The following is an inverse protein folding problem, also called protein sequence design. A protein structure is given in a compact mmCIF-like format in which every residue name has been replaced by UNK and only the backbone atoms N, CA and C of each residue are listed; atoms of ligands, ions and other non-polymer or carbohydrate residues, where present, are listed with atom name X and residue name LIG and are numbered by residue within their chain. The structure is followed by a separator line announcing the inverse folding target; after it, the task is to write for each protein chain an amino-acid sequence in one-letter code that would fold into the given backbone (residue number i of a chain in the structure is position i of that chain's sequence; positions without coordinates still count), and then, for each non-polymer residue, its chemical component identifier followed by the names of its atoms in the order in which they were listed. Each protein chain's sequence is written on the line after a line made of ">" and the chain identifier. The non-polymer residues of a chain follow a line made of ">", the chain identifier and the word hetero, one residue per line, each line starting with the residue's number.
data_IF_259601515692
#
_entry.id   IF_259601515692
#
_cell.length_a   1.000
_cell.length_b   1.000
_cell.length_c   1.000
_cell.angle_alpha   90.00
_cell.angle_beta   90.00
_cell.angle_gamma   90.00
#
_symmetry.space_group_name_H-M   'P 1'
#
loop_
_entity.id
_entity.type
_entity.pdbx_description
1 polymer ?
#
# COMPACT_ATOMS: atom_id res chain seq x y z
N UNK A 1 -37.72 -20.32 -50.34
CA UNK A 1 -37.79 -19.19 -51.26
C UNK A 1 -38.86 -18.73 -50.90
N UNK A 2 -38.81 -17.19 -50.78
CA UNK A 2 -40.05 -15.72 -50.28
C UNK A 2 -39.73 -15.51 -48.84
N UNK A 3 -39.07 -14.35 -48.95
CA UNK A 3 -39.26 -13.78 -47.56
C UNK A 3 -40.35 -12.86 -47.23
N UNK A 4 -40.24 -12.74 -45.85
CA UNK A 4 -41.56 -11.19 -45.13
C UNK A 4 -40.48 -10.73 -44.67
N UNK A 5 -40.20 -9.40 -45.10
CA UNK A 5 -39.59 -8.53 -43.89
C UNK A 5 -40.85 -7.74 -43.63
N UNK A 6 -40.65 -7.23 -41.85
CA UNK A 6 -41.20 -6.66 -41.35
C UNK A 6 -40.23 -4.93 -40.68
N UNK A 7 -40.22 -4.21 -41.35
CA UNK A 7 -39.66 -2.71 -40.95
C UNK A 7 -40.24 -2.20 -40.34
N UNK A 8 -39.69 -1.90 -38.66
CA UNK A 8 -40.36 -0.66 -38.18
C UNK A 8 -38.66 0.15 -37.86
N UNK A 9 -39.18 1.18 -38.51
CA UNK A 9 -38.20 2.72 -38.26
C UNK A 9 -38.42 3.30 -37.33
N UNK A 10 -37.54 3.80 -36.17
CA UNK A 10 -37.78 4.25 -34.65
C UNK A 10 -36.68 5.40 -35.06
N UNK A 11 -37.07 6.48 -35.93
CA UNK A 11 -36.30 7.94 -36.23
C UNK A 11 -35.05 7.96 -35.30
N UNK A 12 -34.08 8.49 -34.98
CA UNK A 12 -33.28 9.52 -34.23
C UNK A 12 -33.39 10.62 -34.66
N UNK A 13 -33.60 11.82 -33.90
CA UNK A 13 -32.53 13.01 -34.47
C UNK A 13 -31.46 13.00 -34.20
N UNK A 14 -31.10 13.24 -35.24
CA UNK A 14 -29.37 13.76 -35.47
C UNK A 14 -28.98 14.93 -34.65
N UNK A 15 -28.37 15.61 -33.59
CA UNK A 15 -28.00 16.66 -33.32
C UNK A 15 -26.92 17.21 -33.79
N UNK A 16 -26.58 18.00 -34.47
CA UNK A 16 -25.48 18.35 -35.47
C UNK A 16 -24.78 18.91 -33.60
N UNK A 17 -23.06 19.18 -33.86
CA UNK A 17 -22.75 19.97 -33.13
C UNK A 17 -22.32 21.36 -33.43
N UNK A 18 -22.60 22.11 -32.21
CA UNK A 18 -22.55 23.88 -32.52
C UNK A 18 -21.16 24.26 -31.96
N UNK A 19 -20.48 24.49 -33.17
CA UNK A 19 -19.06 25.69 -33.16
C UNK A 19 -19.15 26.22 -31.63
N UNK A 20 -18.05 25.84 -30.73
CA UNK A 20 -17.60 26.83 -30.03
C UNK A 20 -16.90 27.75 -30.59
N UNK A 21 -17.63 29.13 -30.38
CA UNK A 21 -16.87 30.63 -31.08
C UNK A 21 -15.80 31.41 -29.62
N UNK A 22 -14.85 31.31 -29.78
CA UNK A 22 -13.92 32.06 -29.17
C UNK A 22 -14.50 33.59 -28.43
N UNK A 23 -14.21 33.83 -27.17
CA UNK A 23 -14.18 35.03 -26.98
C UNK A 23 -12.97 35.01 -25.40
N UNK A 24 -11.60 35.32 -26.11
CA UNK A 24 -10.95 35.70 -25.42
C UNK A 24 -10.63 37.53 -25.54
N UNK A 25 -10.86 38.30 -24.61
CA UNK A 25 -10.69 39.89 -24.55
C UNK A 25 -10.55 40.09 -22.97
N UNK A 26 -9.76 40.18 -22.16
CA UNK A 26 -8.48 41.24 -22.56
C UNK A 26 -8.26 42.05 -20.85
N UNK A 27 -6.98 41.56 -20.33
CA UNK A 27 -6.62 42.35 -19.28
C UNK A 27 -5.41 42.45 -19.31
N UNK A 28 -4.68 43.62 -20.22
CA UNK A 28 -3.07 43.95 -19.93
C UNK A 28 -3.01 44.86 -18.58
N UNK A 29 -2.22 44.32 -18.03
CA UNK A 29 -1.47 46.09 -17.17
C UNK A 29 -0.25 45.41 -17.42
N UNK A 30 0.30 46.64 -17.60
CA UNK A 30 1.73 46.88 -17.98
C UNK A 30 2.13 47.42 -16.89
N UNK A 31 3.52 47.52 -16.51
CA UNK A 31 4.65 47.83 -15.49
C UNK A 31 4.83 49.22 -15.07
N UNK A 32 4.77 49.92 -14.15
CA UNK A 32 5.52 50.47 -13.77
C UNK A 32 5.16 51.29 -12.30
N UNK A 33 5.96 51.23 -11.24
CA UNK A 33 5.59 52.61 -10.39
C UNK A 33 6.61 51.43 -9.35
N UNK A 34 8.46 52.23 -9.24
CA UNK A 34 9.14 52.09 -8.11
C UNK A 34 8.90 53.37 -7.83
N UNK A 35 8.72 52.50 -5.90
CA UNK A 35 9.38 53.62 -4.44
C UNK A 35 9.46 53.18 -3.67
N UNK A 36 10.53 53.52 -3.06
CA UNK A 36 11.44 53.27 -2.72
C UNK A 36 11.08 53.52 -0.64
N UNK A 37 11.34 52.02 0.23
CA UNK A 37 11.61 53.06 1.59
C UNK A 37 12.29 51.73 2.31
N UNK A 38 13.86 51.95 2.31
CA UNK A 38 14.72 51.58 3.45
C UNK A 38 14.33 50.80 4.79
N UNK A 39 15.27 49.42 4.84
CA UNK A 39 15.62 49.82 6.33
C UNK A 39 15.09 49.22 7.63
N UNK A 40 16.12 48.50 8.32
CA UNK A 40 16.56 48.27 9.26
C UNK A 40 15.29 47.32 10.48
N UNK A 41 16.29 46.70 11.76
CA UNK A 41 15.72 45.07 12.44
C UNK A 41 14.96 45.32 13.55
N UNK A 42 14.70 44.62 14.40
CA UNK A 42 14.80 44.37 15.89
C UNK A 42 15.08 42.92 16.12
N UNK A 43 16.13 43.35 17.07
CA UNK A 43 16.39 41.97 17.47
C UNK A 43 15.22 41.87 19.28
N UNK A 44 15.25 40.77 19.85
CA UNK A 44 15.15 40.49 21.12
C UNK A 44 16.02 39.63 21.63
N UNK A 45 16.90 39.68 22.73
CA UNK A 45 17.34 38.81 23.09
C UNK A 45 17.56 39.16 25.13
N UNK A 46 16.96 39.32 25.85
CA UNK A 46 17.46 39.42 27.51
C UNK A 46 17.09 38.20 27.49
N UNK A 47 17.99 37.76 28.70
CA UNK A 47 18.99 37.51 29.44
C UNK A 47 18.63 37.57 31.12
N UNK A 48 18.92 36.47 31.90
CA UNK A 48 18.94 36.72 33.68
C UNK A 48 18.33 36.70 34.59
N UNK A 49 18.27 36.44 35.73
CA UNK A 49 19.22 35.37 36.58
C UNK A 49 18.54 34.68 37.38
N UNK A 50 19.17 33.64 38.44
CA UNK A 50 18.80 32.88 39.82
C UNK A 50 17.79 32.73 40.29
N UNK A 51 17.87 31.25 41.09
CA UNK A 51 18.65 30.40 41.72
C UNK A 51 18.00 30.42 43.02
N UNK A 52 17.86 29.03 43.66
CA UNK A 52 18.33 28.80 44.44
C UNK A 52 18.24 27.26 44.81
N UNK A 53 19.33 26.32 45.69
CA UNK A 53 19.11 25.44 45.82
C UNK A 53 19.21 25.09 47.30
N UNK A 54 18.52 23.97 47.12
CA UNK A 54 18.43 23.06 49.23
C UNK A 54 18.70 21.41 48.87
N UNK A 55 19.91 21.16 49.85
CA UNK A 55 20.72 20.23 49.76
C UNK A 55 19.68 19.05 50.79
N UNK A 56 20.27 17.36 51.10
CA UNK A 56 20.29 17.27 52.12
C UNK A 56 18.49 16.21 52.42
N UNK A 57 18.41 15.09 52.59
CA UNK A 57 18.59 13.78 53.52
C UNK A 57 19.04 12.69 53.01
N UNK A 58 19.68 11.66 53.50
CA UNK A 58 19.99 10.35 53.83
C UNK A 58 18.96 9.45 54.09
N UNK A 59 19.00 8.34 53.48
CA UNK A 59 18.17 7.19 54.41
C UNK A 59 19.21 6.15 54.07
N UNK A 60 19.82 5.60 55.62
CA UNK A 60 20.41 4.15 55.29
C UNK A 60 19.11 3.20 55.17
N UNK A 61 20.03 1.74 54.85
CA UNK A 61 20.01 0.91 55.74
C UNK A 61 21.01 -0.38 55.07
N UNK A 62 21.76 -0.31 56.37
CA UNK A 62 22.83 -1.85 56.39
C UNK A 62 21.88 -3.42 56.19
N UNK A 63 22.82 -3.75 56.01
CA UNK A 63 22.29 -5.08 55.42
C UNK A 63 23.58 -6.42 55.50
N UNK A 64 24.36 -6.74 56.23
CA UNK A 64 25.53 -7.49 56.47
C UNK A 64 25.07 -8.62 55.55
N UNK A 65 26.02 -9.62 54.60
CA UNK A 65 26.15 -11.05 55.06
C UNK A 65 28.08 -11.07 54.18
N UNK A 66 28.67 -11.12 54.98
CA UNK A 66 30.04 -11.97 54.58
C UNK A 66 29.89 -13.50 54.08
N UNK A 67 30.60 -13.61 52.80
CA UNK A 67 31.89 -14.09 52.86
C UNK A 67 32.57 -14.11 51.87
N UNK A 68 34.03 -14.37 51.94
CA UNK A 68 35.29 -13.85 50.72
C UNK A 68 35.74 -15.32 51.06
N UNK A 69 36.18 -15.81 49.71
CA UNK A 69 37.41 -16.96 49.12
C UNK A 69 38.55 -16.75 48.58
N UNK A 70 39.23 -16.19 49.12
CA UNK A 70 40.72 -15.99 48.06
C UNK A 70 40.51 -17.29 47.13
N UNK A 71 41.59 -16.81 45.92
CA UNK A 71 42.87 -17.67 45.47
C UNK A 71 43.31 -16.87 44.28
N UNK A 72 44.47 -16.88 43.82
CA UNK A 72 45.22 -16.21 43.26
C UNK A 72 46.05 -16.82 41.74
N UNK A 73 46.34 -16.06 40.38
CA UNK A 73 47.19 -17.01 40.05
C UNK A 73 47.38 -16.86 38.09
N UNK A 74 47.88 -16.81 37.76
CA UNK A 74 48.19 -16.78 36.14
C UNK A 74 48.61 -18.10 35.73
N UNK A 75 48.65 -18.82 34.57
CA UNK A 75 49.20 -18.75 33.31
C UNK A 75 49.36 -20.78 32.84
N UNK A 76 49.35 -19.99 30.99
CA UNK A 76 49.04 -20.89 30.02
C UNK A 76 49.78 -22.23 29.91
N UNK A 77 49.37 -23.38 29.37
CA UNK A 77 49.21 -24.00 28.14
C UNK A 77 48.41 -25.21 27.82
N UNK A 78 48.43 -25.72 26.28
CA UNK A 78 48.45 -27.31 26.02
C UNK A 78 47.54 -27.90 26.08
N UNK A 79 47.16 -27.98 24.65
CA UNK A 79 46.14 -28.87 24.09
C UNK A 79 45.62 -30.25 24.72
N UNK A 80 44.28 -30.54 24.16
CA UNK A 80 43.85 -31.36 22.95
C UNK A 80 42.62 -32.24 23.46
N UNK A 81 41.72 -32.38 22.83
CA UNK A 81 40.58 -32.59 22.06
C UNK A 81 39.46 -33.53 22.78
N UNK A 82 38.55 -33.49 23.48
CA UNK A 82 36.93 -34.65 22.86
C UNK A 82 36.04 -33.86 22.85
N UNK A 83 35.43 -34.81 21.40
CA UNK A 83 34.73 -34.34 20.95
C UNK A 83 33.16 -34.78 21.39
N UNK A 84 31.99 -33.85 21.62
CA UNK A 84 30.67 -34.51 22.41
C UNK A 84 29.86 -35.18 21.04
N UNK A 85 29.65 -36.17 21.46
CA UNK A 85 28.63 -36.90 20.15
C UNK A 85 27.09 -36.35 21.26
N UNK A 86 26.50 -35.80 20.27
CA UNK A 86 25.17 -35.61 20.65
C UNK A 86 24.47 -37.14 20.28
N UNK A 87 23.69 -37.24 21.45
CA UNK A 87 22.92 -38.24 21.54
C UNK A 87 21.43 -38.34 20.66
N UNK A 88 21.59 -39.60 19.46
CA UNK A 88 20.29 -38.98 18.66
C UNK A 88 19.02 -39.58 19.28
N UNK A 89 17.96 -39.15 19.16
CA UNK A 89 16.82 -39.66 19.96
C UNK A 89 16.40 -40.08 18.81
N UNK A 90 15.85 -40.95 18.10
CA UNK A 90 15.20 -41.43 17.25
C UNK A 90 13.79 -41.94 17.93
N UNK A 91 12.75 -41.37 16.58
CA UNK A 91 11.33 -42.26 16.62
C UNK A 91 10.23 -41.29 17.75
N UNK A 92 9.64 -40.38 17.21
CA UNK A 92 7.92 -40.34 17.40
C UNK A 92 6.73 -39.65 16.57
N UNK A 93 6.67 -40.18 15.66
CA UNK A 93 5.23 -39.84 14.98
C UNK A 93 5.62 -38.78 13.49
N UNK A 94 5.33 -38.52 12.51
CA UNK A 94 5.34 -37.90 11.11
C UNK A 94 5.10 -36.90 10.64
N UNK A 95 5.60 -35.84 9.82
CA UNK A 95 5.24 -35.45 9.10
C UNK A 95 3.84 -34.88 9.03
N UNK A 96 2.61 -34.76 9.52
CA UNK A 96 1.48 -34.30 9.32
C UNK A 96 1.30 -32.85 10.00
N UNK A 97 1.83 -32.50 10.93
CA UNK A 97 1.65 -30.95 11.22
C UNK A 97 2.48 -30.12 9.98
N UNK A 98 3.53 -30.46 9.48
CA UNK A 98 3.90 -29.61 8.73
C UNK A 98 3.66 -29.79 7.29
N UNK A 99 2.63 -31.02 7.01
CA UNK A 99 1.60 -30.50 5.52
C UNK A 99 0.70 -29.90 5.91
N UNK A 100 0.00 -29.87 7.08
CA UNK A 100 -1.01 -29.32 7.20
C UNK A 100 -0.66 -27.53 7.32
N UNK A 101 0.07 -27.19 8.27
CA UNK A 101 0.69 -25.98 7.92
C UNK A 101 0.74 -25.14 6.59
N UNK A 102 1.43 -26.14 5.95
CA UNK A 102 1.78 -25.46 4.63
C UNK A 102 0.48 -25.45 3.53
N UNK A 103 -0.48 -26.47 4.01
CA UNK A 103 -1.84 -26.48 3.39
C UNK A 103 -2.85 -25.28 3.62
N UNK A 104 -2.86 -24.94 5.32
CA UNK A 104 -3.36 -24.04 5.48
C UNK A 104 -2.31 -22.70 4.68
N UNK A 105 -1.25 -22.60 4.79
CA UNK A 105 -0.63 -21.33 3.96
C UNK A 105 -1.04 -21.07 2.48
N UNK A 106 -1.26 -22.22 2.01
CA UNK A 106 -1.89 -22.51 0.88
C UNK A 106 -2.93 -22.13 0.84
N UNK A 107 -3.81 -22.71 1.50
CA UNK A 107 -5.22 -21.57 1.37
C UNK A 107 -5.13 -20.50 1.47
N UNK A 108 -4.26 -19.53 2.67
CA UNK A 108 -4.19 -18.64 3.09
C UNK A 108 -4.01 -17.42 1.82
N UNK A 109 -2.75 -18.25 1.17
CA UNK A 109 -2.72 -17.62 -0.39
C UNK A 109 -3.90 -17.60 -1.62
N UNK A 110 -4.06 -19.33 -1.13
CA UNK A 110 -5.57 -19.06 -2.52
C UNK A 110 -6.54 -17.91 -2.20
N UNK A 111 -7.02 -17.72 -0.64
CA UNK A 111 -8.06 -16.90 0.23
C UNK A 111 -8.27 -15.13 -0.71
N UNK A 112 -6.35 -15.27 -0.50
CA UNK A 112 -5.55 -13.98 -0.42
C UNK A 112 -5.88 -13.11 -1.70
N UNK A 113 -6.15 -13.90 -2.75
CA UNK A 113 -5.54 -14.15 -4.50
C UNK A 113 -7.37 -13.37 -4.55
N UNK A 114 -8.36 -14.92 -4.60
CA UNK A 114 -10.03 -14.90 -4.54
C UNK A 114 -10.17 -13.82 -4.05
N UNK A 115 -10.42 -12.97 -2.82
CA UNK A 115 -10.67 -11.30 -2.30
C UNK A 115 -9.97 -10.64 -3.47
N UNK A 116 -8.95 -10.31 -3.90
CA UNK A 116 -8.42 -9.88 -4.47
C UNK A 116 -9.04 -9.59 -5.60
N UNK A 117 -9.24 -10.60 -6.09
CA UNK A 117 -9.89 -10.73 -7.65
C UNK A 117 -11.07 -10.08 -7.66
N UNK A 118 -11.95 -10.44 -6.77
CA UNK A 118 -13.62 -10.02 -6.24
C UNK A 118 -13.32 -8.37 -6.40
N UNK A 119 -12.60 -8.25 -5.25
CA UNK A 119 -12.27 -6.78 -5.08
C UNK A 119 -12.26 -5.81 -6.15
N UNK A 120 -11.47 -6.26 -7.09
CA UNK A 120 -10.78 -5.58 -8.22
C UNK A 120 -11.94 -5.98 -9.32
N UNK A 121 -12.93 -6.80 -9.66
CA UNK A 121 -13.67 -7.13 -10.09
C UNK A 121 -15.05 -6.14 -9.71
N UNK A 122 -15.91 -5.79 -8.32
CA UNK A 122 -17.07 -5.50 -8.14
C UNK A 122 -16.54 -4.29 -7.78
N UNK A 123 -15.31 -3.88 -7.70
CA UNK A 123 -14.93 -2.17 -7.53
C UNK A 123 -14.97 -1.56 -8.95
N UNK A 124 -14.36 -2.65 -9.85
CA UNK A 124 -14.36 -1.75 -11.26
C UNK A 124 -15.99 -1.70 -11.80
N UNK A 125 -16.70 -2.84 -11.43
CA UNK A 125 -18.03 -1.98 -12.12
C UNK A 125 -18.98 -0.96 -11.25
N UNK A 126 -18.33 -1.03 -10.18
CA UNK A 126 -19.05 0.17 -9.18
C UNK A 126 -18.43 1.04 -10.23
N UNK A 127 -16.96 1.34 -10.29
CA UNK A 127 -16.55 2.58 -11.13
C UNK A 127 -16.58 3.21 -12.58
N UNK A 128 -17.30 2.10 -12.89
CA UNK A 128 -17.98 1.98 -14.27
C UNK A 128 -19.52 2.75 -14.29
N UNK A 129 -19.84 2.77 -13.31
CA UNK A 129 -21.67 3.53 -13.46
C UNK A 129 -21.56 4.72 -12.17
N UNK A 130 -20.16 4.86 -11.37
CA UNK A 130 -20.22 5.52 -10.22
C UNK A 130 -19.29 6.28 -10.23
N UNK A 131 -19.30 7.42 -10.73
CA UNK A 131 -17.57 7.67 -11.58
C UNK A 131 -16.69 8.89 -10.27
N UNK A 132 -17.07 8.15 -8.95
CA UNK A 132 -16.77 8.68 -7.62
C UNK A 132 -15.57 8.04 -7.06
N UNK A 133 -14.46 8.08 -7.47
CA UNK A 133 -13.23 7.07 -7.02
C UNK A 133 -13.19 7.45 -5.69
N UNK A 134 -13.16 8.94 -4.86
CA UNK A 134 -12.71 8.93 -3.56
C UNK A 134 -13.99 8.61 -2.58
N UNK A 135 -15.15 8.62 -3.07
CA UNK A 135 -16.38 9.04 -2.09
C UNK A 135 -16.21 6.56 -2.23
N UNK A 136 -15.82 5.79 -3.08
CA UNK A 136 -15.52 4.71 -3.46
C UNK A 136 -14.52 4.15 -2.61
N UNK A 137 -13.58 5.17 -2.11
CA UNK A 137 -12.42 4.56 -1.10
C UNK A 137 -12.86 4.87 0.14
N UNK A 138 -13.45 6.54 0.40
CA UNK A 138 -14.19 6.40 1.75
C UNK A 138 -15.07 4.97 2.33
N UNK A 139 -15.80 4.39 1.32
CA UNK A 139 -16.85 3.43 1.86
C UNK A 139 -16.19 2.13 2.19
N UNK A 140 -14.78 2.04 1.37
CA UNK A 140 -14.05 0.90 1.49
C UNK A 140 -13.32 0.86 2.70
N UNK A 141 -13.23 1.99 3.28
CA UNK A 141 -12.50 2.33 4.89
C UNK A 141 -13.22 2.43 5.61
N UNK A 142 -14.88 2.68 5.53
CA UNK A 142 -15.60 2.62 6.93
C UNK A 142 -16.09 1.84 6.59
N UNK A 143 -16.74 0.27 5.79
CA UNK A 143 -16.84 -0.89 6.11
C UNK A 143 -16.11 -1.53 6.69
N UNK A 144 -14.46 -1.49 6.47
CA UNK A 144 -13.09 -2.13 7.27
C UNK A 144 -13.09 -1.52 8.16
N UNK A 145 -13.81 -0.44 8.85
CA UNK A 145 -13.65 0.58 10.30
C UNK A 145 -14.98 -0.18 11.05
N UNK A 146 -16.38 -0.60 10.49
CA UNK A 146 -17.10 -0.79 10.95
C UNK A 146 -16.95 -2.55 11.31
N UNK A 147 -16.10 -3.15 9.93
CA UNK A 147 -15.64 -4.82 10.87
C UNK A 147 -14.71 -5.03 11.81
N UNK A 148 -13.72 -3.82 12.04
CA UNK A 148 -12.54 -3.73 12.88
C UNK A 148 -12.98 -3.63 14.18
N UNK A 149 -14.16 -2.47 13.87
CA UNK A 149 -14.97 -2.38 15.42
C UNK A 149 -15.71 -3.19 16.01
N UNK A 150 -16.35 -4.15 14.86
CA UNK A 150 -16.93 -5.52 15.42
C UNK A 150 -16.29 -6.44 16.00
N UNK A 151 -15.18 -6.65 15.37
CA UNK A 151 -14.57 -7.92 16.02
C UNK A 151 -13.95 -7.43 17.33
N UNK A 152 -13.44 -5.74 17.65
CA UNK A 152 -13.02 -5.58 19.09
C UNK A 152 -14.45 -5.52 19.77
N UNK A 153 -15.40 -5.47 19.58
CA UNK A 153 -16.45 -5.37 20.19
C UNK A 153 -17.09 -6.73 21.01
N UNK A 154 -17.04 -7.43 20.21
CA UNK A 154 -17.04 -8.96 20.23
C UNK A 154 -15.89 -9.54 21.00
N UNK A 155 -14.65 -8.85 21.17
CA UNK A 155 -13.36 -9.60 21.68
C UNK A 155 -12.77 -10.73 20.94
N UNK A 156 -13.58 -10.88 19.81
CA UNK A 156 -12.67 -11.63 18.56
C UNK A 156 -11.11 -11.02 18.42
N UNK A 157 -11.04 -9.97 18.18
CA UNK A 157 -9.08 -9.73 18.25
C UNK A 157 -9.18 -8.86 19.68
N UNK A 158 -8.20 -8.63 19.92
CA UNK A 158 -7.23 -7.76 21.17
C UNK A 158 -7.59 -6.26 21.24
N UNK A 159 -8.43 -5.39 21.70
CA UNK A 159 -8.18 -4.50 22.13
C UNK A 159 -6.65 -3.26 22.01
N UNK A 160 -6.17 -2.57 21.26
CA UNK A 160 -5.06 -1.92 21.44
C UNK A 160 -5.18 -0.94 21.85
N UNK A 161 -4.28 -1.23 23.04
CA UNK A 161 -4.08 -0.38 24.13
C UNK A 161 -2.94 0.43 23.10
N UNK A 162 -3.08 1.77 22.70
CA UNK A 162 -2.13 2.85 22.03
C UNK A 162 -2.25 4.08 22.67
N UNK A 163 -0.98 4.65 23.19
CA UNK A 163 -0.83 5.86 23.70
C UNK A 163 -0.80 7.11 22.19
N UNK A 164 -1.07 8.18 22.79
CA UNK A 164 -1.52 9.18 21.91
C UNK A 164 -0.55 9.23 20.84
N UNK A 165 1.16 9.18 21.22
CA UNK A 165 2.69 9.63 20.58
C UNK A 165 2.57 8.47 19.96
N UNK A 166 2.04 7.41 19.84
CA UNK A 166 2.27 5.77 18.62
C UNK A 166 1.28 6.39 17.92
N UNK A 167 0.07 6.95 17.90
CA UNK A 167 -1.31 7.85 16.82
C UNK A 167 -0.62 8.43 16.26
N UNK A 168 0.19 9.18 16.90
CA UNK A 168 0.60 10.57 15.60
C UNK A 168 2.13 9.65 14.99
N UNK A 169 3.00 8.86 15.64
CA UNK A 169 3.86 7.94 14.63
C UNK A 169 3.37 7.54 13.61
N UNK A 170 2.25 6.74 13.56
CA UNK A 170 1.18 6.18 13.26
C UNK A 170 0.25 7.17 12.07
N UNK A 171 0.37 8.16 12.04
CA UNK A 171 -0.32 8.73 11.16
C UNK A 171 0.11 9.54 9.71
N UNK A 172 1.75 9.76 9.47
CA UNK A 172 2.30 9.53 8.04
C UNK A 172 2.05 8.17 7.41
N UNK A 173 1.90 6.87 8.28
CA UNK A 173 1.68 5.58 7.30
C UNK A 173 0.31 5.76 6.62
N UNK A 174 -0.84 6.39 7.91
CA UNK A 174 -2.34 6.29 7.32
C UNK A 174 -2.16 7.07 6.07
N UNK A 175 -1.48 8.52 6.70
CA UNK A 175 -1.97 9.27 5.36
C UNK A 175 -1.32 8.63 3.64
N UNK A 176 0.08 8.24 3.83
CA UNK A 176 0.09 7.29 2.22
C UNK A 176 -0.34 6.60 2.20
N UNK A 177 -0.84 5.41 3.11
CA UNK A 177 -1.76 4.10 2.72
C UNK A 177 -2.96 5.01 2.09
N UNK A 178 -3.65 5.84 2.69
CA UNK A 178 -4.82 6.36 1.72
C UNK A 178 -4.94 6.95 0.86
N UNK A 179 -3.78 7.73 0.49
CA UNK A 179 -3.42 8.52 -0.74
C UNK A 179 -2.96 7.05 -1.77
N UNK A 180 -2.17 5.83 -1.49
CA UNK A 180 -1.70 5.19 -2.19
C UNK A 180 -3.16 4.27 -3.15
N UNK A 181 -3.92 3.82 -2.02
CA UNK A 181 -5.69 3.18 -2.06
C UNK A 181 -6.60 4.15 -2.82
N UNK A 182 -6.53 5.59 -2.57
CA UNK A 182 -7.32 6.33 -3.66
C UNK A 182 -6.50 6.72 -4.99
N UNK A 183 -5.37 6.52 -5.27
CA UNK A 183 -4.72 6.38 -6.40
C UNK A 183 -4.86 5.65 -7.46
N UNK A 184 -5.43 3.99 -6.64
CA UNK A 184 -5.30 3.08 -7.12
C UNK A 184 -7.06 3.05 -7.79
N UNK A 185 -7.72 3.58 -6.77
CA UNK A 185 -9.31 3.76 -7.42
C UNK A 185 -9.48 4.98 -8.43
N UNK A 186 -8.78 6.04 -8.68
CA UNK A 186 -8.83 6.33 -9.41
C UNK A 186 -8.19 6.08 -11.20
N UNK A 187 -7.19 5.25 -10.83
CA UNK A 187 -6.77 4.17 -12.31
C UNK A 187 -7.71 3.57 -12.66
N UNK A 188 -8.72 2.77 -11.80
CA UNK A 188 -9.35 1.69 -12.36
C UNK A 188 -10.55 2.62 -12.22
N UNK A 189 -10.96 3.93 -11.74
CA UNK A 189 -11.84 4.53 -12.62
C UNK A 189 -12.04 4.92 -14.42
N UNK A 190 -10.31 5.04 -14.46
CA UNK A 190 -9.96 5.39 -15.49
C UNK A 190 -9.73 4.69 -16.54
N UNK A 191 -9.17 3.79 -16.22
CA UNK A 191 -8.38 2.71 -17.16
C UNK A 191 -9.24 0.98 -16.80
N UNK A 192 -8.53 0.05 -17.98
CA UNK A 192 -8.64 -1.51 -17.52
C UNK A 192 -8.16 -1.83 -16.41
N UNK A 193 -8.47 -2.87 -15.65
CA UNK A 193 -7.80 -3.15 -14.35
C UNK A 193 -6.69 -4.05 -14.70
N UNK A 194 -6.94 -4.77 -16.01
CA UNK A 194 -5.42 -5.79 -16.11
C UNK A 194 -4.33 -4.17 -16.19
N UNK A 195 -4.30 -2.52 -16.99
CA UNK A 195 -3.28 -2.20 -17.43
C UNK A 195 -3.24 -1.24 -15.84
N UNK A 196 -4.02 -1.29 -15.16
CA UNK A 196 -3.89 -0.41 -13.71
C UNK A 196 -2.86 -1.26 -13.39
N UNK A 197 -2.75 -2.73 -12.91
CA UNK A 197 -2.30 -3.63 -12.20
C UNK A 197 -0.85 -3.74 -13.16
N UNK A 198 -0.88 -3.61 -14.31
CA UNK A 198 0.45 -3.76 -15.33
C UNK A 198 1.07 -2.60 -14.74
N UNK A 199 0.98 -0.97 -14.83
CA UNK A 199 1.33 0.25 -14.22
C UNK A 199 2.03 -0.11 -12.89
N UNK A 200 0.99 -0.83 -12.02
CA UNK A 200 1.78 -1.18 -10.87
C UNK A 200 2.92 -1.85 -10.33
N UNK A 201 3.03 -3.28 -11.53
CA UNK A 201 4.48 -3.48 -11.48
C UNK A 201 5.44 -2.93 -11.19
N UNK A 202 5.82 -1.36 -11.24
CA UNK A 202 6.51 -0.70 -11.30
C UNK A 202 7.09 -0.44 -9.71
N UNK A 203 6.50 -0.42 -8.82
CA UNK A 203 6.34 -0.55 -7.49
C UNK A 203 8.10 -0.95 -6.81
N UNK A 204 8.91 -1.90 -7.49
CA UNK A 204 10.47 -2.11 -7.52
C UNK A 204 11.00 -0.69 -7.37
N UNK A 205 10.76 -0.13 -8.80
CA UNK A 205 11.15 1.13 -9.63
C UNK A 205 11.29 2.07 -8.67
N UNK A 206 10.15 2.42 -7.97
CA UNK A 206 10.21 3.39 -7.21
C UNK A 206 10.44 3.29 -5.33
N UNK A 207 10.45 1.58 -4.89
CA UNK A 207 11.14 1.44 -3.87
C UNK A 207 12.72 1.71 -3.88
N UNK A 208 13.22 1.32 -5.23
CA UNK A 208 14.53 1.12 -5.23
C UNK A 208 15.14 2.78 -4.97
N UNK A 209 14.18 3.86 -5.44
CA UNK A 209 14.52 4.80 -5.68
C UNK A 209 14.23 5.81 -4.39
N UNK A 210 13.22 5.42 -3.56
CA UNK A 210 13.23 5.98 -2.46
C UNK A 210 13.95 5.40 -1.37
N UNK A 211 14.28 3.94 -1.68
CA UNK A 211 15.61 3.78 -0.38
C UNK A 211 16.78 4.41 -0.79
N UNK A 212 17.27 4.79 -1.76
CA UNK A 212 18.16 5.56 -2.18
C UNK A 212 18.03 6.66 -1.64
N UNK A 213 17.10 7.40 -1.81
CA UNK A 213 17.30 8.81 -1.31
C UNK A 213 17.04 9.15 0.19
N UNK A 214 16.27 7.93 0.50
CA UNK A 214 15.96 8.18 2.59
C UNK A 214 16.81 7.08 3.23
N UNK A 215 16.87 6.47 2.77
CA UNK A 215 17.88 5.39 3.96
C UNK A 215 19.64 5.46 3.35
N UNK A 216 19.81 5.73 2.08
CA UNK A 216 21.13 6.07 1.34
C UNK A 216 21.45 4.30 0.88
N UNK A 217 20.46 3.47 1.02
CA UNK A 217 20.88 2.16 0.25
C UNK A 217 20.94 2.28 -0.80
N UNK A 218 22.60 2.46 -1.45
CA UNK A 218 22.52 2.47 -3.31
C UNK A 218 22.17 0.84 -3.72
N UNK A 219 21.63 1.05 -5.04
CA UNK A 219 21.77 -0.09 -5.53
C UNK A 219 22.61 -0.66 -5.94
N UNK A 220 22.47 -1.75 -5.85
CA UNK A 220 23.84 -2.79 -7.03
C UNK A 220 23.50 -2.95 -8.17
N UNK A 221 24.73 -2.98 -9.09
CA UNK A 221 23.99 -2.85 -10.61
C UNK A 221 22.83 -3.55 -11.29
N UNK A 222 23.17 -5.09 -10.60
CA UNK A 222 22.13 -6.22 -10.73
C UNK A 222 20.88 -5.75 -10.31
N UNK A 223 20.42 -5.17 -9.29
CA UNK A 223 18.79 -5.07 -9.15
C UNK A 223 18.54 -3.69 -9.97
N UNK A 224 19.85 -2.50 -10.54
CA UNK A 224 19.20 -1.16 -11.43
C UNK A 224 18.89 -2.43 -13.05
N UNK A 225 19.76 -3.36 -13.25
CA UNK A 225 19.59 -4.38 -14.45
C UNK A 225 18.08 -4.46 -14.29
N UNK A 226 17.57 -5.47 -13.32
CA UNK A 226 16.68 -5.83 -12.99
C UNK A 226 15.48 -4.89 -13.50
N UNK A 227 15.31 -3.76 -13.03
CA UNK A 227 14.52 -2.38 -13.38
C UNK A 227 13.81 -2.25 -14.92
N UNK A 228 15.43 -2.51 -15.42
CA UNK A 228 14.95 -2.23 -17.33
C UNK A 228 13.81 -3.01 -17.88
N UNK A 229 14.06 -3.89 -17.16
CA UNK A 229 12.75 -5.08 -18.08
C UNK A 229 11.35 -4.97 -17.35
N UNK A 230 11.23 -4.68 -15.90
CA UNK A 230 10.14 -3.41 -15.69
C UNK A 230 9.72 -2.84 -16.11
N UNK A 231 10.34 -1.28 -16.35
CA UNK A 231 9.97 -0.33 -16.78
C UNK A 231 9.42 -0.21 -18.41
N UNK A 232 10.88 -1.37 -19.55
CA UNK A 232 10.33 -1.32 -20.57
C UNK A 232 9.31 -1.99 -20.82
N UNK A 233 8.97 -3.14 -20.24
CA UNK A 233 7.76 -3.81 -20.27
C UNK A 233 6.41 -3.35 -20.03
N UNK A 234 6.86 -2.32 -18.52
CA UNK A 234 5.27 -1.09 -18.68
C UNK A 234 4.75 -0.29 -19.76
N UNK A 235 6.07 0.36 -20.09
CA UNK A 235 6.32 1.29 -21.49
C UNK A 235 5.41 0.52 -22.55
N UNK A 236 5.84 -0.10 -22.78
CA UNK A 236 5.25 -1.44 -24.20
C UNK A 236 3.88 -1.90 -24.07
N UNK A 237 3.34 -2.22 -22.63
CA UNK A 237 2.16 -2.44 -22.42
C UNK A 237 1.28 -1.29 -22.43
N UNK A 238 1.87 0.13 -22.37
CA UNK A 238 1.12 1.34 -22.15
C UNK A 238 1.02 2.22 -23.68
N UNK A 239 1.91 1.95 -24.58
CA UNK A 239 1.95 2.15 -25.95
C UNK A 239 0.83 1.45 -26.87
N UNK A 240 0.27 -0.09 -26.41
CA UNK A 240 -0.48 -0.54 -26.87
C UNK A 240 -1.84 -1.17 -26.23
N UNK A 241 -2.21 0.10 -24.99
CA UNK A 241 -3.32 0.06 -24.11
C UNK A 241 -4.36 0.41 -24.62
N UNK A 242 -5.27 -0.38 -24.83
CA UNK A 242 -6.58 0.76 -25.53
C UNK A 242 -7.78 1.37 -24.78
N UNK A 243 -7.28 0.93 -23.62
CA UNK A 243 -7.99 2.02 -22.58
C UNK A 243 -7.01 3.08 -21.92
N UNK A 244 -6.01 3.28 -22.85
CA UNK A 244 -4.85 4.50 -22.07
C UNK A 244 -5.61 5.70 -22.20
N UNK A 245 -5.33 5.85 -20.63
CA UNK A 245 -5.41 7.57 -19.90
C UNK A 245 -4.52 8.03 -19.21
N UNK A 246 -4.02 9.33 -19.39
CA UNK A 246 -3.07 10.03 -18.79
C UNK A 246 -3.64 10.43 -17.24
N UNK A 247 -4.85 10.58 -16.63
CA UNK A 247 -5.19 10.35 -15.48
C UNK A 247 -4.87 9.15 -14.85
N UNK A 248 -5.60 8.11 -15.71
CA UNK A 248 -5.52 6.84 -15.25
C UNK A 248 -3.66 6.55 -14.81
N UNK A 249 -3.38 6.83 -15.65
CA UNK A 249 -1.72 6.01 -15.98
C UNK A 249 -0.63 7.00 -14.52
N UNK A 250 -0.82 8.19 -14.56
CA UNK A 250 -0.57 8.89 -13.56
C UNK A 250 -0.76 8.67 -11.85
N UNK A 251 -2.18 8.31 -11.77
CA UNK A 251 -3.25 7.81 -10.87
C UNK A 251 -1.98 6.84 -10.68
N UNK A 252 -1.84 5.66 -11.25
CA UNK A 252 -1.54 3.99 -10.86
C UNK A 252 -0.08 4.65 -10.58
N UNK A 253 0.74 5.83 -11.39
CA UNK A 253 2.32 5.70 -10.89
C UNK A 253 2.62 6.33 -9.50
N UNK A 254 1.20 7.36 -9.08
CA UNK A 254 1.16 7.88 -7.76
C UNK A 254 0.80 6.91 -6.75
N UNK A 255 0.14 5.79 -6.84
CA UNK A 255 -0.16 4.72 -6.36
C UNK A 255 1.00 3.92 -5.70
N UNK A 256 2.23 3.76 -7.04
CA UNK A 256 3.24 3.12 -6.68
C UNK A 256 4.54 3.87 -5.55
N UNK A 257 4.26 5.15 -6.12
CA UNK A 257 5.09 6.16 -5.33
C UNK A 257 4.55 6.16 -3.56
N UNK A 258 3.48 6.25 -3.62
CA UNK A 258 2.49 6.24 -1.98
C UNK A 258 3.04 5.28 -1.48
N UNK A 259 2.83 4.12 -2.05
CA UNK A 259 2.71 3.10 -1.87
C UNK A 259 4.42 2.52 -1.30
N UNK A 260 5.17 3.16 -1.84
CA UNK A 260 6.30 2.36 -1.92
C UNK A 260 6.84 3.69 -0.55
N UNK A 261 6.83 4.75 -0.73
CA UNK A 261 6.83 5.83 0.33
C UNK A 261 6.56 4.69 2.13
N UNK A 262 5.01 4.52 2.04
CA UNK A 262 4.80 3.75 3.41
C UNK A 262 6.17 2.82 3.45
N UNK A 263 6.54 2.04 2.76
CA UNK A 263 7.14 0.70 3.03
C UNK A 263 8.31 1.34 3.59
N UNK A 264 9.47 2.53 3.02
CA UNK A 264 10.18 3.10 3.21
C UNK A 264 10.19 4.15 4.44
N UNK A 265 9.45 4.48 4.64
CA UNK A 265 8.89 5.24 6.26
C UNK A 265 8.46 4.30 7.14
N UNK A 266 8.02 3.35 7.02
CA UNK A 266 8.00 2.14 7.95
C UNK A 266 9.12 1.75 8.27
N UNK A 267 9.70 1.49 7.50
CA UNK A 267 11.54 1.24 7.82
C UNK A 267 12.13 2.04 8.81
N UNK A 268 12.16 3.42 8.05
CA UNK A 268 12.82 4.70 8.89
C UNK A 268 12.36 5.11 10.23
N UNK A 269 10.91 4.93 10.43
CA UNK A 269 10.50 5.05 11.58
C UNK A 269 9.95 4.20 12.60
N UNK A 270 9.33 2.79 12.25
CA UNK A 270 9.58 1.77 12.86
C UNK A 270 11.21 1.43 13.61
N UNK A 271 12.06 1.43 12.85
CA UNK A 271 13.10 1.09 13.58
C UNK A 271 13.61 1.72 14.62
N UNK A 272 12.92 2.90 14.98
CA UNK A 272 12.80 3.59 16.26
C UNK A 272 12.06 3.06 17.68
N UNK A 273 10.97 2.44 17.60
CA UNK A 273 10.23 2.40 18.64
C UNK A 273 10.67 0.77 19.39
N UNK A 274 10.65 0.48 20.18
CA UNK A 274 10.72 -0.80 21.04
C UNK A 274 9.33 -1.42 21.41
N UNK A 275 8.36 -0.91 20.87
CA UNK A 275 6.83 -1.49 21.09
C UNK A 275 6.52 -1.76 19.85
N UNK A 276 6.65 -3.37 19.25
CA UNK A 276 6.23 -3.66 17.73
C UNK A 276 4.95 -3.71 17.99
N UNK A 277 3.63 -2.99 17.64
CA UNK A 277 2.59 -3.29 17.52
C UNK A 277 2.77 -4.24 16.59
N UNK A 278 1.59 -5.23 17.04
CA UNK A 278 1.28 -6.72 15.87
C UNK A 278 0.44 -6.24 14.71
N UNK A 279 1.07 -6.99 13.39
CA UNK A 279 0.70 -6.17 12.11
C UNK A 279 -0.75 -5.58 12.16
N UNK A 280 -1.84 -7.12 12.47
CA UNK A 280 -3.42 -7.19 12.24
C UNK A 280 -3.66 -5.71 12.96
N UNK A 281 -3.02 -5.37 14.17
CA UNK A 281 -3.04 -4.30 15.21
C UNK A 281 -2.96 -2.80 14.50
N UNK A 282 -1.77 -2.89 13.98
CA UNK A 282 -1.39 -1.94 12.87
C UNK A 282 -2.76 -1.60 12.05
N UNK A 283 -2.81 -2.55 11.26
CA UNK A 283 -3.44 -2.58 9.72
C UNK A 283 -5.03 -1.96 10.23
N UNK A 284 -5.89 -2.16 11.26
CA UNK A 284 -7.10 -1.96 12.03
C UNK A 284 -6.68 -0.70 12.61
N UNK A 285 -5.76 0.21 12.77
CA UNK A 285 -5.60 1.11 12.99
C UNK A 285 -5.41 1.94 12.17
N UNK A 286 -4.31 1.74 11.01
CA UNK A 286 -4.47 2.53 9.54
C UNK A 286 -5.82 2.54 8.84
N UNK A 287 -6.47 1.52 9.10
CA UNK A 287 -7.91 1.64 8.23
C UNK A 287 -9.03 2.42 8.71
N UNK A 288 -9.12 2.65 10.33
CA UNK A 288 -9.73 3.39 11.21
C UNK A 288 -9.62 5.28 10.71
N UNK A 289 -8.03 5.46 10.61
CA UNK A 289 -7.15 6.39 10.21
C UNK A 289 -7.70 7.38 9.15
N UNK A 290 -7.61 6.15 7.67
CA UNK A 290 -7.68 6.42 6.69
C UNK A 290 -8.88 7.30 6.58
N UNK A 291 -10.03 6.09 7.15
CA UNK A 291 -11.73 6.95 7.21
C UNK A 291 -11.82 8.20 7.36
N UNK A 292 -11.20 8.76 8.97
CA UNK A 292 -11.55 9.66 9.28
C UNK A 292 -10.94 10.73 8.74
N UNK A 293 -9.34 10.77 7.51
CA UNK A 293 -8.63 11.36 7.21
C UNK A 293 -8.78 11.17 5.42
N UNK A 294 -9.99 10.69 4.69
CA UNK A 294 -10.98 10.38 3.53
C UNK A 294 -11.83 11.26 3.86
N UNK A 295 -12.83 10.95 4.28
CA UNK A 295 -14.27 11.03 5.25
C UNK A 295 -14.21 12.98 4.41
N UNK A 296 -13.77 13.84 5.14
CA UNK A 296 -14.05 15.40 4.80
C UNK A 296 -13.38 15.65 3.33
N UNK A 297 -12.61 14.74 2.87
CA UNK A 297 -11.79 14.82 1.84
C UNK A 297 -12.90 14.66 0.65
N UNK A 298 -13.60 13.66 0.80
CA UNK A 298 -14.48 13.37 -0.01
C UNK A 298 -16.02 14.31 0.04
N UNK A 299 -15.70 15.18 0.88
CA UNK A 299 -17.10 15.79 0.80
C UNK A 299 -16.42 17.03 0.08
N UNK A 300 -15.39 17.81 0.21
CA UNK A 300 -14.63 18.67 -0.50
C UNK A 300 -14.53 18.30 -1.81
N UNK A 301 -13.97 17.04 -2.41
CA UNK A 301 -13.67 16.94 -3.89
C UNK A 301 -14.91 16.59 -4.62
N UNK A 302 -16.11 15.82 -4.17
CA UNK A 302 -16.88 15.14 -4.62
C UNK A 302 -18.15 15.66 -4.21
N UNK A 303 -18.24 16.22 -3.48
CA UNK A 303 -19.39 16.43 -2.81
C UNK A 303 -20.44 15.59 -2.16
N UNK A 304 -21.80 15.74 -1.66
CA UNK A 304 -22.27 14.86 -1.54
C UNK A 304 -23.44 13.97 -2.29
N UNK A 305 -22.44 13.25 -3.08
CA UNK A 305 -22.88 12.33 -4.44
C UNK A 305 -23.03 11.12 -4.37
N UNK A 306 -23.67 10.87 -2.85
CA UNK A 306 -23.69 9.49 -2.27
C UNK A 306 -25.28 8.68 -2.24
N UNK A 307 -26.31 10.06 -2.07
CA UNK A 307 -27.69 9.79 -1.58
C UNK A 307 -28.44 9.59 -2.35
N UNK A 308 -29.40 8.40 -2.08
CA UNK A 308 -30.43 7.96 -3.06
C UNK A 308 -31.34 8.43 -4.12
N UNK A 309 -30.90 9.74 -3.35
CA UNK A 309 -32.03 10.58 -4.15
C UNK A 309 -31.01 11.39 -5.50
N UNK A 310 -29.90 11.65 -5.29
CA UNK A 310 -29.04 11.74 -6.33
C UNK A 310 -28.43 10.78 -7.32
N UNK A 311 -28.55 9.38 -6.81
CA UNK A 311 -27.83 8.48 -7.49
C UNK A 311 -29.46 7.97 -8.57
N UNK A 312 -30.90 7.98 -8.08
CA UNK A 312 -32.03 7.66 -8.80
C UNK A 312 -31.94 8.98 -9.59
N UNK A 313 -32.04 10.16 -9.29
CA UNK A 313 -31.65 11.16 -10.28
C UNK A 313 -30.65 11.13 -11.71
N UNK A 314 -29.60 10.24 -11.15
CA UNK A 314 -28.58 10.16 -12.28
C UNK A 314 -28.90 8.68 -12.83
N UNK A 315 -30.26 8.46 -12.86
CA UNK A 315 -30.80 6.42 -12.98
C UNK A 315 -29.57 5.42 -12.92
N UNK A 316 -29.46 5.43 -11.62
CA UNK A 316 -28.02 4.55 -11.30
C UNK A 316 -29.54 3.73 -10.52
N UNK A 317 -28.99 2.20 -10.80
CA UNK A 317 -29.88 0.93 -10.02
C UNK A 317 -29.20 1.15 -8.40
N UNK A 318 -29.72 1.91 -7.37
CA UNK A 318 -28.95 2.00 -5.97
C UNK A 318 -29.00 0.60 -5.39
N UNK A 319 -29.36 -0.22 -5.69
CA UNK A 319 -29.08 -2.08 -5.32
C UNK A 319 -28.38 -2.30 -5.91
N UNK A 320 -28.50 -2.33 -7.10
CA UNK A 320 -26.95 -3.01 -7.97
C UNK A 320 -25.58 -2.01 -7.25
N UNK A 321 -25.48 -0.54 -7.12
CA UNK A 321 -24.44 0.21 -6.79
C UNK A 321 -24.02 -0.10 -5.15
N UNK A 322 -25.21 -0.06 -4.30
CA UNK A 322 -24.74 -0.51 -3.06
C UNK A 322 -24.46 -1.69 -2.27
N UNK A 323 -25.02 -2.76 -3.41
CA UNK A 323 -24.38 -4.94 -3.22
C UNK A 323 -23.57 -4.47 -3.46
N UNK A 324 -22.60 -3.98 -4.71
CA UNK A 324 -21.32 -4.50 -5.26
C UNK A 324 -20.33 -3.48 -4.42
N UNK A 325 -20.78 -2.19 -4.05
CA UNK A 325 -19.87 -1.44 -3.27
C UNK A 325 -19.45 -2.11 -2.12
N UNK A 326 -20.58 -2.73 -1.25
CA UNK A 326 -20.08 -2.96 -0.24
C UNK A 326 -19.31 -4.85 0.02
N UNK A 327 -19.63 -5.19 -1.68
CA UNK A 327 -18.67 -6.53 -1.75
C UNK A 327 -17.20 -6.30 -1.72
N UNK A 328 -17.41 -5.15 -3.16
CA UNK A 328 -16.27 -4.33 -2.94
C UNK A 328 -15.28 -4.14 -1.61
N UNK A 329 -16.34 -3.33 -0.58
CA UNK A 329 -15.78 -3.15 0.23
C UNK A 329 -15.02 -4.18 1.45
N UNK A 330 -15.64 -5.18 1.88
CA UNK A 330 -16.03 -6.52 2.27
C UNK A 330 -14.33 -7.27 2.00
N UNK A 331 -14.70 -7.62 0.29
CA UNK A 331 -13.57 -8.12 -0.25
C UNK A 331 -11.97 -7.08 -0.04
N UNK A 332 -12.41 -5.90 0.13
CA UNK A 332 -10.68 -4.70 -0.12
C UNK A 332 -10.57 -5.35 1.52
N UNK A 333 -11.18 -5.55 2.72
CA UNK A 333 -10.58 -5.57 3.67
C UNK A 333 -10.49 -6.95 3.99
N UNK A 334 -11.08 -8.06 3.58
CA UNK A 334 -10.53 -9.55 4.06
C UNK A 334 -9.16 -9.46 3.28
N UNK A 335 -9.05 -8.89 1.66
CA UNK A 335 -7.71 -10.00 1.14
C UNK A 335 -6.76 -8.81 1.71
N UNK A 336 -6.97 -7.71 2.48
CA UNK A 336 -5.72 -6.79 3.01
C UNK A 336 -5.34 -7.68 4.06
N UNK A 337 -6.11 -8.05 5.05
CA UNK A 337 -5.86 -8.48 6.46
C UNK A 337 -4.95 -9.83 5.89
N UNK A 338 -5.91 -10.61 4.96
CA UNK A 338 -5.09 -12.20 5.16
C UNK A 338 -3.59 -11.59 4.40
N UNK A 339 -3.50 -10.61 3.62
CA UNK A 339 -2.24 -10.49 3.07
C UNK A 339 -0.66 -10.14 4.35
N UNK A 340 -1.78 -9.44 5.58
CA UNK A 340 -0.90 -9.35 6.88
C UNK A 340 -0.58 -10.67 7.67
N UNK A 341 -1.45 -11.36 7.71
CA UNK A 341 -1.64 -13.11 7.99
C UNK A 341 -0.63 -13.59 7.55
N UNK A 342 -0.61 -13.35 6.15
CA UNK A 342 0.64 -14.65 5.60
C UNK A 342 2.22 -13.59 5.98
N UNK A 343 2.06 -12.66 5.99
CA UNK A 343 3.48 -11.37 6.03
C UNK A 343 3.93 -12.18 7.54
N UNK A 344 2.87 -12.26 8.62
CA UNK A 344 3.78 -12.74 9.87
C UNK A 344 3.90 -14.34 9.64
N UNK A 345 3.35 -15.17 9.05
CA UNK A 345 3.83 -16.03 8.64
C UNK A 345 5.12 -16.73 7.64
N UNK A 346 5.33 -15.96 6.62
CA UNK A 346 6.17 -15.96 5.81
C UNK A 346 7.44 -15.27 5.58
N UNK A 347 8.34 -15.33 5.02
CA UNK A 347 9.73 -14.46 4.71
C UNK A 347 8.98 -13.07 3.62
N UNK A 348 9.19 -11.73 4.24
CA UNK A 348 9.01 -10.80 3.18
C UNK A 348 9.34 -11.19 1.63
N UNK A 349 10.37 -11.99 1.70
CA UNK A 349 10.50 -12.30 -0.10
C UNK A 349 9.72 -13.00 -0.21
N UNK A 350 8.92 -14.15 0.56
CA UNK A 350 7.77 -15.11 0.23
C UNK A 350 6.86 -14.17 -0.06
N UNK A 351 6.50 -13.69 0.60
CA UNK A 351 5.15 -12.59 0.36
C UNK A 351 5.34 -11.59 -1.01
N UNK A 352 6.34 -10.90 -1.03
CA UNK A 352 6.88 -10.02 -2.29
C UNK A 352 7.00 -11.06 -3.38
N UNK A 353 7.23 -12.72 -3.57
CA UNK A 353 6.86 -13.30 -4.71
C UNK A 353 5.37 -13.56 -4.95
N UNK A 354 4.24 -13.62 -3.48
CA UNK A 354 3.16 -13.57 -3.41
C UNK A 354 2.76 -12.78 -4.60
N UNK A 355 2.77 -11.81 -3.85
CA UNK A 355 2.45 -10.37 -4.60
C UNK A 355 2.75 -9.95 -5.40
N UNK A 356 3.47 -10.99 -6.67
CA UNK A 356 3.44 -11.29 -8.17
C UNK A 356 2.61 -11.55 -8.78
N UNK A 357 2.58 -12.83 -8.12
CA UNK A 357 1.32 -14.20 -8.61
C UNK A 357 0.08 -13.24 -8.17
N UNK A 358 -0.23 -12.81 -7.27
CA UNK A 358 -1.70 -12.12 -6.68
C UNK A 358 -1.89 -10.89 -7.88
N UNK A 359 -0.83 -10.55 -8.36
CA UNK A 359 -0.99 -9.37 -9.73
C UNK A 359 -1.08 -10.04 -10.87
N UNK A 360 -1.10 -11.39 -11.78
CA UNK A 360 -0.81 -12.02 -12.57
C UNK A 360 -1.91 -12.62 -12.19
N UNK A 361 -2.53 -13.36 -11.02
CA UNK A 361 -3.74 -13.22 -11.26
C UNK A 361 -5.15 -12.32 -11.55
N UNK A 362 -4.64 -11.27 -10.82
CA UNK A 362 -5.81 -10.40 -11.06
C UNK A 362 -5.69 -9.76 -12.48
N UNK A 363 -4.67 -9.65 -13.09
CA UNK A 363 -4.64 -9.13 -14.56
C UNK A 363 -5.36 -10.23 -15.51
N UNK A 364 -4.99 -11.51 -15.35
CA UNK A 364 -5.66 -12.44 -16.13
C UNK A 364 -7.23 -12.55 -15.70
N UNK A 365 -7.43 -12.94 -14.48
CA UNK A 365 -9.05 -13.28 -13.87
C UNK A 365 -9.68 -11.91 -15.10
N UNK A 366 -9.36 -10.30 -14.54
CA UNK A 366 -10.01 -9.05 -15.29
C UNK A 366 -10.26 -9.34 -16.28
N UNK A 367 -9.30 -9.83 -17.59
CA UNK A 367 -9.04 -9.90 -18.68
C UNK A 367 -10.41 -10.80 -19.07
N UNK A 368 -10.01 -11.82 -18.33
CA UNK A 368 -11.70 -13.18 -18.59
C UNK A 368 -12.17 -12.37 -18.53
N UNK A 369 -12.80 -11.60 -17.57
CA UNK A 369 -14.30 -11.02 -16.98
C UNK A 369 -14.65 -10.26 -17.79
N UNK A 370 -13.71 -9.50 -18.34
CA UNK A 370 -14.28 -7.84 -18.50
C UNK A 370 -14.39 -8.05 -19.89
N UNK A 371 -13.79 -8.98 -20.66
CA UNK A 371 -13.55 -9.55 -22.06
C UNK A 371 -12.82 -8.02 -22.26
N UNK A 372 -11.77 -7.45 -21.74
CA UNK A 372 -11.61 -6.62 -22.70
C UNK A 372 -10.04 -6.85 -23.65
N UNK A 373 -10.04 -6.39 -25.01
CA UNK A 373 -9.19 -6.36 -25.79
C UNK A 373 -7.73 -5.76 -25.50
N UNK A 374 -7.13 -7.41 -25.06
CA UNK A 374 -5.29 -7.05 -25.00
C UNK A 374 -4.56 -7.78 -26.23
N UNK A 375 -4.31 -6.54 -26.89
CA UNK A 375 -3.12 -6.76 -27.91
C UNK A 375 -1.75 -7.58 -27.65
N UNK A 376 -1.41 -8.65 -28.35
CA UNK A 376 -0.16 -9.42 -28.39
C UNK A 376 1.17 -8.92 -27.95
N UNK A 377 1.15 -7.42 -28.17
CA UNK A 377 2.21 -6.52 -27.56
C UNK A 377 1.73 -6.40 -26.48
N UNK A 378 0.85 -6.02 -25.94
CA UNK A 378 0.45 -5.82 -24.86
C UNK A 378 0.63 -6.59 -23.31
N UNK A 379 0.01 -7.99 -23.69
CA UNK A 379 0.49 -8.78 -22.79
C UNK A 379 2.15 -9.62 -22.91
N UNK A 380 2.44 -9.16 -24.10
CA UNK A 380 4.34 -9.18 -24.06
C UNK A 380 4.61 -8.26 -23.22
N UNK A 381 4.27 -6.88 -23.12
CA UNK A 381 4.78 -6.32 -22.62
C UNK A 381 4.22 -6.55 -20.73
N UNK A 382 3.34 -6.78 -20.61
CA UNK A 382 2.95 -7.16 -19.32
C UNK A 382 3.55 -8.26 -18.65
N UNK A 383 4.29 -9.63 -19.34
CA UNK A 383 4.84 -10.34 -18.98
C UNK A 383 6.48 -10.13 -18.77
N UNK A 384 6.78 -9.26 -19.58
CA UNK A 384 8.03 -9.43 -19.70
C UNK A 384 7.96 -7.93 -18.37
N UNK A 385 6.98 -6.99 -17.73
CA UNK A 385 6.81 -6.23 -16.86
C UNK A 385 7.14 -7.20 -15.68
N UNK A 386 6.26 -8.63 -15.57
CA UNK A 386 6.68 -9.34 -14.21
C UNK A 386 7.43 -10.03 -13.88
N UNK A 387 8.01 -10.77 -15.07
CA UNK A 387 9.52 -11.46 -15.08
C UNK A 387 10.17 -10.74 -14.33
N UNK A 388 10.10 -9.39 -14.69
CA UNK A 388 10.92 -8.43 -14.01
C UNK A 388 11.07 -8.25 -12.42
N UNK A 389 9.93 -8.35 -11.95
CA UNK A 389 9.60 -7.92 -10.90
C UNK A 389 9.70 -9.20 -10.04
N UNK A 390 9.70 -10.31 -10.73
CA UNK A 390 10.09 -11.47 -10.20
C UNK A 390 11.68 -11.78 -9.72
N UNK A 391 12.78 -10.86 -11.24
CA UNK A 391 13.79 -10.93 -11.07
C UNK A 391 14.32 -10.01 -10.44
N UNK A 392 13.60 -8.96 -9.86
CA UNK A 392 14.30 -8.08 -9.01
C UNK A 392 14.08 -8.85 -7.59
N UNK A 393 12.93 -9.43 -7.25
CA UNK A 393 12.98 -9.85 -6.15
C UNK A 393 13.63 -11.15 -5.61
N UNK A 394 14.47 -11.72 -7.06
CA UNK A 394 15.34 -12.76 -6.45
C UNK A 394 16.65 -11.73 -6.40
N UNK A 395 17.39 -11.12 -7.38
CA UNK A 395 18.28 -9.76 -6.80
C UNK A 395 18.26 -9.22 -6.03
N UNK A 396 17.61 -8.70 -4.99
CA UNK A 396 17.66 -7.92 -4.03
C UNK A 396 17.54 -9.12 -2.61
N UNK A 397 17.48 -10.54 -2.93
CA UNK A 397 17.69 -11.70 -2.32
C UNK A 397 19.59 -12.09 -1.97
N UNK A 398 20.04 -11.62 -3.02
CA UNK A 398 21.53 -12.01 -3.27
C UNK A 398 22.35 -10.76 -2.42
N UNK A 399 22.43 -10.79 -1.36
CA UNK A 399 23.37 -9.29 -0.22
C UNK A 399 24.65 -9.45 -0.79
N UNK A 400 25.40 -8.42 -1.36
CA UNK A 400 26.30 -7.82 -1.26
C UNK A 400 27.64 -9.01 -0.23
N UNK A 401 28.33 -9.17 -0.96
CA UNK A 401 29.34 -9.91 0.20
C UNK A 401 30.41 -8.81 0.68
N UNK A 402 30.39 -8.60 2.56
CA UNK A 402 30.73 -7.27 2.52
C UNK A 402 31.97 -7.11 2.19
N UNK A 403 32.53 -5.94 1.68
CA UNK A 403 33.77 -5.78 1.47
C UNK A 403 34.60 -5.71 2.69
N UNK A 404 35.94 -6.65 2.40
CA UNK A 404 36.64 -6.84 3.81
C UNK A 404 37.76 -6.05 3.21
N UNK A 405 37.75 -4.35 4.16
CA UNK A 405 38.29 -3.54 3.73
C UNK A 405 39.61 -3.84 4.74
#
# INVERSE_FOLDING_TARGET
>A
MQSYVFSNSHKIPLVQPRRILNHFSGVRIDPASLGSLSSKPFDLSCNIRHSLGLRSSSLRFDGVISNRSLFSGEKSDGCVVRATSVPETAGEAPNSSSLAETLQLGLLFGLWYVFNIYFNIYNKQVLKVYHFPVTVTVVQFAVGTLLVMFLWTFNLCKRPKISGAQLMAILPLAVVHTLGNLFTNMSLGKVAVSFTHTIKAMEPFFSVVLSAMFLGEMPTPWVVLSLVPIVGGVALASVTEASFNWAGFWSAMASNLTNQSRNVFSKKFMVKKEESLDNITLFSIITIMSFILSAPATIFMEGVKFTPSYMEAAGLDLKEVYIRSLLAALCFHAYQQISYMILQRVSPVTHSVGNCVKRVAVIVSSVIFFQTPVSPVNSLGTAVALAGVFLYSRVKRIKPKPKVT
#
